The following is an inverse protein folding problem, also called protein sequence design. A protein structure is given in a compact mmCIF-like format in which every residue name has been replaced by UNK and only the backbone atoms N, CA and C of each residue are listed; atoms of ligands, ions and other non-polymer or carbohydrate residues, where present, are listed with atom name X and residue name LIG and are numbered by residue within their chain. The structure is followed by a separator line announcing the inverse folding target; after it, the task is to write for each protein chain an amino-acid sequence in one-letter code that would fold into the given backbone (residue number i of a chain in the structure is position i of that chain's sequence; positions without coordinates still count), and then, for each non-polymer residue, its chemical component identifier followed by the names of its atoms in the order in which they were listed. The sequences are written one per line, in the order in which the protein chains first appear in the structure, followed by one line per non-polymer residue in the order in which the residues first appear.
data_IF_301134312939
#
_entry.id   IF_301134312939
#
_cell.length_a   1.000
_cell.length_b   1.000
_cell.length_c   1.000
_cell.angle_alpha   90.00
_cell.angle_beta   90.00
_cell.angle_gamma   90.00
#
_symmetry.space_group_name_H-M   'P 1'
#
loop_
_entity.id
_entity.type
_entity.pdbx_description
1 polymer ?
#
# COMPACT_ATOMS: atom_id res chain seq x y z
N UNK A 1 -12.04 10.75 24.12
CA UNK A 1 -12.61 9.74 22.87
C UNK A 1 -12.03 10.22 22.13
N UNK A 2 -11.43 10.13 20.58
CA UNK A 2 -11.53 10.95 19.53
C UNK A 2 -12.36 10.39 18.67
N UNK A 3 -14.13 10.75 18.52
CA UNK A 3 -14.61 11.01 17.96
C UNK A 3 -15.11 11.17 16.67
N UNK A 4 -14.31 10.91 15.84
CA UNK A 4 -13.88 11.53 14.46
C UNK A 4 -14.02 10.55 13.59
N UNK A 5 -14.78 10.75 12.14
CA UNK A 5 -14.26 9.53 10.85
C UNK A 5 -13.02 9.24 10.87
N UNK A 6 -12.15 8.06 10.51
CA UNK A 6 -10.89 8.21 10.59
C UNK A 6 -10.28 8.62 9.90
N UNK A 7 -9.42 9.44 9.82
CA UNK A 7 -8.36 10.08 8.86
C UNK A 7 -8.02 9.51 7.94
N UNK A 8 -8.50 9.68 6.67
CA UNK A 8 -8.35 8.79 5.82
C UNK A 8 -6.82 9.30 5.09
N UNK A 9 -5.99 8.67 5.10
CA UNK A 9 -4.86 8.71 4.25
C UNK A 9 -4.76 8.16 3.14
N UNK A 10 -3.96 8.77 2.37
CA UNK A 10 -3.38 8.38 1.07
C UNK A 10 -3.05 6.94 0.92
N UNK A 11 -3.36 5.96 0.00
CA UNK A 11 -2.80 5.07 -0.12
C UNK A 11 -2.35 4.93 -2.08
N UNK A 12 -1.48 3.40 -1.74
CA UNK A 12 -0.89 3.52 -3.41
C UNK A 12 -1.06 1.75 -3.42
N UNK A 13 -0.83 1.15 -4.53
CA UNK A 13 -0.12 -0.04 -4.85
C UNK A 13 0.38 0.20 -6.49
N UNK A 14 1.84 0.03 -6.07
CA UNK A 14 2.55 0.12 -7.41
C UNK A 14 2.71 -1.51 -7.71
N UNK A 15 3.46 -1.86 -8.66
CA UNK A 15 3.77 -2.99 -9.67
C UNK A 15 5.38 -3.08 -10.17
N UNK A 16 6.55 -3.17 -9.13
CA UNK A 16 7.64 -3.02 -9.91
C UNK A 16 8.43 -4.32 -10.00
N UNK A 17 8.88 -4.44 -11.36
CA UNK A 17 8.95 -4.94 -12.55
C UNK A 17 10.85 -4.72 -12.88
N UNK A 18 11.42 -5.85 -12.81
CA UNK A 18 12.80 -5.77 -13.63
C UNK A 18 14.04 -5.16 -12.32
N UNK A 19 13.80 -5.12 -11.46
CA UNK A 19 14.68 -4.73 -10.46
C UNK A 19 15.22 -6.06 -9.81
N UNK A 20 16.67 -6.16 -9.14
CA UNK A 20 17.14 -7.16 -8.53
C UNK A 20 16.16 -7.88 -7.30
N UNK A 21 15.39 -7.04 -6.94
CA UNK A 21 14.43 -7.75 -6.17
C UNK A 21 13.65 -8.72 -6.75
N UNK A 22 13.50 -8.93 -8.18
CA UNK A 22 12.50 -9.69 -9.03
C UNK A 22 11.27 -8.41 -8.80
N UNK A 23 10.00 -9.65 -9.45
CA UNK A 23 8.77 -8.74 -9.53
C UNK A 23 7.73 -8.77 -8.59
N UNK A 24 7.24 -7.24 -8.25
CA UNK A 24 6.71 -7.09 -6.88
C UNK A 24 5.82 -5.73 -6.30
N UNK A 25 4.96 -5.88 -5.76
CA UNK A 25 4.12 -5.14 -5.16
C UNK A 25 4.82 -4.38 -4.32
N UNK A 26 4.45 -3.07 -4.10
CA UNK A 26 4.57 -2.27 -2.77
C UNK A 26 3.28 -1.42 -2.63
N UNK A 27 3.05 -1.89 -1.39
CA UNK A 27 1.75 -1.10 -0.81
C UNK A 27 2.34 0.27 -0.16
N UNK A 28 1.96 1.49 -0.32
CA UNK A 28 1.99 2.50 0.19
C UNK A 28 0.92 2.84 0.62
N UNK A 29 1.09 3.18 2.32
CA UNK A 29 0.19 3.67 2.79
C UNK A 29 0.94 4.95 3.51
N UNK A 30 0.00 6.05 4.09
CA UNK A 30 0.50 7.55 4.37
C UNK A 30 0.23 7.23 5.79
N UNK A 31 0.72 7.75 6.54
CA UNK A 31 1.03 7.45 7.60
C UNK A 31 0.76 9.11 8.50
N UNK A 32 0.66 10.22 7.83
CA UNK A 32 0.34 11.44 7.84
C UNK A 32 -0.02 12.45 6.83
N UNK A 33 -0.49 13.48 6.88
CA UNK A 33 -0.18 14.48 5.59
C UNK A 33 0.77 14.58 4.94
N UNK A 34 1.17 14.00 3.91
CA UNK A 34 2.73 14.41 3.40
C UNK A 34 2.62 16.03 3.19
N UNK A 35 3.88 16.64 3.95
CA UNK A 35 4.08 17.89 3.61
C UNK A 35 4.77 18.29 1.81
N UNK A 36 4.82 17.35 0.87
CA UNK A 36 5.31 17.92 -0.31
C UNK A 36 5.91 16.21 -0.75
N UNK A 37 6.07 16.35 -2.22
CA UNK A 37 6.41 15.24 -2.97
C UNK A 37 7.41 14.08 -2.73
N UNK A 38 8.63 15.03 -2.24
CA UNK A 38 9.75 14.13 -1.68
C UNK A 38 9.98 13.88 0.16
N UNK A 39 8.51 14.02 0.23
CA UNK A 39 8.28 13.54 1.72
C UNK A 39 8.14 12.24 2.30
N UNK A 40 9.39 11.57 3.01
CA UNK A 40 9.20 10.23 3.28
C UNK A 40 7.88 9.46 4.76
N UNK A 41 6.82 9.93 3.88
CA UNK A 41 5.71 10.18 4.19
C UNK A 41 5.37 8.40 4.68
N UNK A 42 4.98 7.73 3.24
CA UNK A 42 4.55 6.29 3.26
C UNK A 42 5.33 5.07 3.97
N UNK A 43 4.85 4.54 4.95
CA UNK A 43 4.49 3.22 5.13
C UNK A 43 4.85 2.32 4.30
N UNK A 44 5.44 1.58 4.01
CA UNK A 44 5.57 0.72 2.37
C UNK A 44 6.36 -0.80 2.71
N UNK A 45 4.93 -1.76 2.23
CA UNK A 45 5.57 -3.26 2.74
C UNK A 45 5.36 -3.75 0.82
N UNK A 46 6.52 -4.93 0.99
CA UNK A 46 6.92 -4.92 -0.10
C UNK A 46 5.36 -6.34 -0.31
N UNK A 47 4.54 -6.96 -0.97
CA UNK A 47 3.99 -8.26 -1.28
C UNK A 47 4.49 -9.05 -3.05
N UNK A 48 4.73 -10.06 -2.25
CA UNK A 48 4.61 -11.01 -4.08
C UNK A 48 3.14 -11.05 -5.02
N UNK A 49 2.06 -10.24 -4.25
CA UNK A 49 0.72 -10.15 -4.78
C UNK A 49 0.01 -9.11 -5.08
N UNK A 50 -0.16 -8.31 -5.13
CA UNK A 50 -1.55 -7.41 -4.81
C UNK A 50 -2.68 -7.60 -3.96
N UNK A 51 -2.10 -7.26 -2.80
CA UNK A 51 -3.46 -7.29 -1.98
C UNK A 51 -5.29 -7.35 -2.02
N UNK A 52 -5.54 -6.25 -3.37
CA UNK A 52 -7.17 -6.15 -4.16
C UNK A 52 -6.88 -7.62 -4.64
N UNK A 53 -6.13 -8.02 -4.99
CA UNK A 53 -6.28 -8.91 -5.95
C UNK A 53 -6.33 -10.89 -5.49
N UNK A 54 -5.87 -10.94 -4.08
CA UNK A 54 -6.31 -12.18 -3.41
C UNK A 54 -7.75 -12.43 -2.99
N UNK A 55 -7.93 -13.71 -2.75
CA UNK A 55 -9.48 -14.11 -2.85
C UNK A 55 -9.21 -14.09 -0.94
N UNK A 56 -10.64 -13.87 -0.80
CA UNK A 56 -10.42 -13.92 0.98
C UNK A 56 -10.89 -14.98 1.56
N UNK A 57 -9.76 -14.95 2.41
CA UNK A 57 -8.99 -16.00 3.65
C UNK A 57 -7.45 -16.49 3.19
N UNK A 58 -7.17 -16.00 1.43
CA UNK A 58 -6.21 -15.66 1.32
C UNK A 58 -5.21 -14.63 1.92
N UNK A 59 -3.75 -15.44 1.80
CA UNK A 59 -2.73 -13.84 2.37
C UNK A 59 -1.46 -14.44 1.41
N UNK A 60 -0.67 -12.94 1.43
CA UNK A 60 0.32 -12.78 0.89
C UNK A 60 1.60 -12.46 1.71
N UNK A 61 3.09 -12.60 1.72
CA UNK A 61 4.02 -12.21 2.77
C UNK A 61 3.96 -10.31 2.27
N UNK A 62 4.13 -9.82 3.22
CA UNK A 62 4.23 -8.37 3.46
C UNK A 62 5.43 -8.24 4.35
N UNK A 63 6.65 -7.51 3.24
CA UNK A 63 8.20 -7.51 4.05
C UNK A 63 8.01 -5.43 4.08
N UNK A 64 7.72 -5.03 6.09
CA UNK A 64 8.15 -3.65 5.77
C UNK A 64 9.36 -3.44 5.36
N UNK A 65 9.55 -1.97 4.30
CA UNK A 65 10.76 -1.76 3.43
C UNK A 65 10.58 -0.05 3.82
N UNK A 66 11.90 0.60 3.59
CA UNK A 66 12.18 1.65 3.68
C UNK A 66 11.11 2.44 3.54
N UNK A 67 10.40 3.46 4.02
CA UNK A 67 9.68 4.56 3.62
C UNK A 67 9.95 5.28 2.08
N UNK A 68 8.57 5.34 1.39
CA UNK A 68 8.69 6.03 -0.04
C UNK A 68 8.12 7.63 0.18
N UNK A 69 8.56 8.39 -0.97
CA UNK A 69 8.10 9.66 -1.00
C UNK A 69 6.88 9.81 -1.22
N UNK A 70 6.04 10.59 -1.00
CA UNK A 70 5.08 10.63 -1.40
C UNK A 70 4.90 11.11 -2.73
N UNK A 71 5.64 11.61 -3.82
CA UNK A 71 5.04 11.08 -5.16
C UNK A 71 4.85 10.43 -5.54
N UNK A 72 4.79 8.83 -5.15
CA UNK A 72 4.90 7.96 -5.53
C UNK A 72 3.12 7.18 -5.11
N UNK A 73 2.53 8.13 -3.82
CA UNK A 73 0.73 7.63 -4.19
C UNK A 73 0.34 8.53 -5.36
N UNK A 74 0.95 9.35 -5.78
CA UNK A 74 0.26 10.30 -6.52
C UNK A 74 0.50 9.70 -8.06
N UNK A 75 1.28 8.93 -8.13
CA UNK A 75 1.55 8.37 -9.47
C UNK A 75 0.65 8.29 -10.61
N UNK A 76 0.60 8.33 -11.69
CA UNK A 76 -0.62 7.94 -13.16
C UNK A 76 -0.34 7.45 -13.80
N UNK A 77 1.59 7.27 -14.20
CA UNK A 77 2.22 6.33 -15.19
C UNK A 77 3.31 5.59 -15.01
N UNK A 78 3.67 4.69 -15.59
CA UNK A 78 4.82 3.86 -15.44
C UNK A 78 6.07 4.46 -15.43
N UNK A 79 6.56 4.36 -14.45
CA UNK A 79 8.62 5.20 -14.16
C UNK A 79 9.35 4.52 -14.38
N UNK A 80 10.05 4.46 -15.14
CA UNK A 80 12.02 3.98 -14.90
C UNK A 80 12.42 4.44 -13.69
N UNK A 81 12.88 3.42 -12.95
CA UNK A 81 13.71 4.26 -12.36
C UNK A 81 15.38 3.89 -12.68
N UNK A 82 16.14 5.16 -11.99
CA UNK A 82 17.51 5.26 -12.56
C UNK A 82 17.95 3.87 -11.90
N UNK A 83 19.60 3.63 -12.39
CA UNK A 83 20.71 2.73 -11.91
C UNK A 83 20.53 1.28 -12.29
N UNK A 84 19.32 0.71 -13.28
CA UNK A 84 18.66 -0.19 -12.96
C UNK A 84 17.79 -0.67 -12.31
N UNK A 85 17.23 -0.24 -11.86
CA UNK A 85 16.55 -0.67 -10.24
C UNK A 85 15.10 -1.07 -11.08
N UNK A 86 14.94 -1.09 -12.12
CA UNK A 86 13.11 -1.47 -12.81
C UNK A 86 12.45 -0.43 -13.21
N UNK A 87 11.16 -0.72 -13.35
CA UNK A 87 10.38 0.14 -13.35
C UNK A 87 8.95 0.04 -12.62
N UNK A 88 8.72 1.30 -12.16
CA UNK A 88 6.94 1.21 -10.76
C UNK A 88 5.81 1.66 -12.08
N UNK A 89 5.18 1.00 -12.13
CA UNK A 89 3.55 0.96 -12.75
C UNK A 89 2.95 1.26 -11.26
N UNK A 90 1.77 2.03 -11.61
CA UNK A 90 0.93 2.44 -10.33
C UNK A 90 -0.26 1.46 -11.08
N UNK A 91 -0.65 0.58 -10.10
CA UNK A 91 -1.64 -0.57 -10.08
C UNK A 91 -3.20 0.00 -9.73
N UNK A 92 -3.24 0.58 -7.84
CA UNK A 92 -4.23 1.75 -7.93
C UNK A 92 -3.49 2.54 -6.90
N UNK A 93 -4.64 3.56 -6.85
CA UNK A 93 -4.89 4.83 -5.74
C UNK A 93 -5.84 4.88 -5.07
N UNK A 94 -5.76 5.51 -3.59
CA UNK A 94 -7.02 5.97 -3.12
C UNK A 94 -6.95 6.45 -1.64
N UNK A 95 -7.65 5.60 -0.55
CA UNK A 95 -6.67 6.06 0.70
C UNK A 95 -7.48 4.88 1.22
N UNK A 96 -6.46 5.35 2.88
CA UNK A 96 -6.50 4.02 3.55
C UNK A 96 -7.17 4.35 5.02
N UNK A 97 -7.26 3.43 5.72
CA UNK A 97 -7.61 3.79 7.37
C UNK A 97 -7.52 2.65 8.53
N UNK A 98 -6.74 2.51 9.97
CA UNK A 98 -6.96 1.51 10.36
C UNK A 98 -8.37 1.02 11.00
N UNK A 99 -8.92 -0.45 10.82
CA UNK A 99 -10.00 -1.04 10.68
C UNK A 99 -10.14 -0.99 12.52
N UNK A 100 -11.33 -0.71 12.89
CA UNK A 100 -11.21 -0.80 14.23
C UNK A 100 -10.58 -0.19 15.29
N UNK A 101 -10.15 -1.22 16.71
CA UNK A 101 -9.07 -0.87 17.59
C UNK A 101 -7.90 -1.50 17.79
N UNK A 102 -8.01 -2.81 16.79
CA UNK A 102 -7.13 -3.78 17.24
C UNK A 102 -5.48 -2.96 16.03
N UNK A 103 -5.46 -2.33 15.85
CA UNK A 103 -4.25 -1.69 15.30
C UNK A 103 -3.78 -2.68 14.04
N UNK A 104 -4.22 -3.78 13.79
CA UNK A 104 -3.78 -4.67 12.46
C UNK A 104 -4.77 -4.76 11.66
N UNK A 105 -5.72 -4.28 11.45
CA UNK A 105 -7.02 -4.82 10.27
C UNK A 105 -6.75 -3.13 9.33
N UNK A 106 -6.49 -2.88 7.91
CA UNK A 106 -6.49 -1.79 7.24
C UNK A 106 -7.44 -2.00 6.66
N UNK A 107 -8.20 -0.94 6.50
CA UNK A 107 -9.12 -0.58 5.47
C UNK A 107 -8.39 0.01 4.25
N UNK A 108 -8.69 -0.44 2.58
CA UNK A 108 -8.69 0.47 2.06
C UNK A 108 -9.43 0.39 0.58
N UNK A 109 -10.05 2.05 0.71
CA UNK A 109 -10.95 2.54 -0.17
C UNK A 109 -10.42 2.72 -1.68
N UNK A 110 -10.25 2.34 -2.53
CA UNK A 110 -9.61 3.13 -3.89
C UNK A 110 -10.65 3.82 -4.93
N UNK A 111 -9.65 4.29 -5.56
CA UNK A 111 -10.40 5.31 -6.14
C UNK A 111 -10.98 5.08 -7.82
N UNK A 112 -11.41 3.65 -7.94
CA UNK A 112 -11.99 3.02 -8.82
C UNK A 112 -13.74 2.51 -7.95
N UNK A 113 -13.35 2.96 -6.92
CA UNK A 113 -14.74 2.54 -5.88
C UNK A 113 -15.49 1.25 -5.54
N UNK A 114 -14.00 0.25 -5.96
CA UNK A 114 -13.82 -1.02 -4.73
C UNK A 114 -12.93 -0.67 -3.49
N UNK A 115 -13.27 -1.63 -2.64
CA UNK A 115 -12.98 -1.64 -1.08
C UNK A 115 -11.78 -3.20 -1.19
N UNK A 116 -10.79 -3.13 0.10
CA UNK A 116 -10.05 -4.17 0.08
C UNK A 116 -9.91 -3.81 1.69
N UNK A 117 -10.31 -5.07 2.48
CA UNK A 117 -9.56 -4.92 3.99
C UNK A 117 -8.52 -6.41 4.36
N UNK A 118 -7.87 -5.71 4.87
CA UNK A 118 -6.77 -6.73 5.28
C UNK A 118 -6.27 -7.00 6.68
N UNK A 119 -6.42 -8.14 6.82
CA UNK A 119 -5.30 -8.35 8.14
C UNK A 119 -4.32 -8.95 8.31
N UNK A 120 -3.25 -7.42 8.94
CA UNK A 120 -1.51 -7.74 8.78
C UNK A 120 -1.34 -8.33 10.12
N UNK A 121 -1.14 -9.53 9.92
CA UNK A 121 -0.37 -10.32 11.19
C UNK A 121 0.69 -9.98 11.39
N UNK A 122 1.29 -10.14 12.72
CA UNK A 122 2.51 -10.05 13.20
C UNK A 122 3.49 -10.80 12.89
N UNK A 123 2.80 -11.89 12.01
CA UNK A 123 4.57 -12.54 11.35
C UNK A 123 4.77 -12.31 9.78
N UNK A 124 4.29 -11.51 9.57
CA UNK A 124 4.54 -10.57 8.41
C UNK A 124 3.32 -11.08 7.08
N UNK A 125 2.21 -11.68 7.33
CA UNK A 125 1.55 -11.93 6.40
C UNK A 125 0.04 -10.99 6.35
N UNK A 126 -0.27 -10.88 5.06
CA UNK A 126 -1.43 -10.01 5.46
C UNK A 126 -2.56 -11.16 4.18
N UNK A 127 -3.60 -10.95 4.87
CA UNK A 127 -5.06 -11.88 4.81
C UNK A 127 -6.05 -11.03 4.02
N UNK A 128 -6.35 -10.87 3.35
CA UNK A 128 -7.99 -10.19 2.36
C UNK A 128 -9.14 -10.78 3.58
N UNK A 129 -9.56 -10.27 4.07
CA UNK A 129 -10.77 -10.41 5.09
C UNK A 129 -12.13 -9.78 4.70
N UNK A 130 -12.06 -9.15 3.80
CA UNK A 130 -13.37 -8.44 2.93
C UNK A 130 -13.03 -7.94 2.03
N UNK A 131 -14.25 -7.88 0.83
CA UNK A 131 -13.88 -6.60 -0.28
C UNK A 131 -14.38 -5.32 -0.50
#
# INVERSE_FOLDING_TARGET
MLTGPPFLHAAAVLHHTGGAAGDHFDVLLATRTPHGEDDLACATWRTATDPGMLAIGQATTAERIGAHRATYLALTASRELSDRRGVVTPVRTGTWCPHGTDGNTIDLHWSDGTRTRIAALPNGSWTRIHS
#
